data_IF_788538402228
#
_entry.id   IF_788538402228
#
_cell.length_a   1.000
_cell.length_b   1.000
_cell.length_c   1.000
_cell.angle_alpha   90.00
_cell.angle_beta   90.00
_cell.angle_gamma   90.00
#
_symmetry.space_group_name_H-M   'P 1'
#
loop_
_entity.id
_entity.type
_entity.pdbx_description
1 polymer ?
#
# COMPACT_ATOMS: atom_id res chain seq x y z
N UNK A 1 -3.77 27.23 -12.51
CA UNK A 1 -2.33 26.09 -12.75
C UNK A 1 -2.69 24.88 -11.83
N UNK A 2 -2.87 25.31 -10.44
CA UNK A 2 -2.87 23.97 -9.60
C UNK A 2 -4.52 23.15 -9.69
N UNK A 3 -5.63 23.61 -10.28
CA UNK A 3 -7.01 23.49 -10.25
C UNK A 3 -6.85 22.37 -11.72
N UNK A 4 -6.12 22.80 -12.78
CA UNK A 4 -6.01 21.95 -14.16
C UNK A 4 -5.16 20.72 -14.13
N UNK A 5 -3.56 20.71 -13.40
CA UNK A 5 -3.23 19.72 -12.82
C UNK A 5 -4.07 18.81 -12.34
N UNK A 6 -5.08 19.28 -11.13
CA UNK A 6 -5.56 18.14 -10.50
C UNK A 6 -6.54 17.69 -10.88
N UNK A 7 -7.16 18.20 -12.11
CA UNK A 7 -8.17 17.93 -12.71
C UNK A 7 -7.44 16.87 -14.39
N UNK A 8 -6.53 17.02 -14.06
CA UNK A 8 -5.73 15.82 -15.15
C UNK A 8 -5.55 14.51 -14.38
N UNK A 9 -4.73 14.83 -13.55
CA UNK A 9 -4.32 13.63 -12.59
C UNK A 9 -6.04 12.84 -12.50
N UNK A 10 -6.86 13.58 -11.82
CA UNK A 10 -8.23 12.62 -11.78
C UNK A 10 -8.81 12.34 -13.03
N UNK A 11 -8.88 12.80 -14.38
CA UNK A 11 -8.90 12.29 -15.67
C UNK A 11 -8.34 11.54 -16.02
N UNK A 12 -7.34 11.51 -15.95
CA UNK A 12 -6.43 10.36 -16.18
C UNK A 12 -6.69 9.15 -15.33
N UNK A 13 -6.72 9.05 -14.05
CA UNK A 13 -7.28 8.23 -13.38
C UNK A 13 -8.46 7.80 -13.68
N UNK A 14 -9.84 8.82 -13.99
CA UNK A 14 -10.97 8.34 -14.13
C UNK A 14 -10.56 7.99 -15.50
N UNK A 15 -10.89 8.62 -16.51
CA UNK A 15 -11.49 8.37 -18.28
C UNK A 15 -10.73 7.02 -18.87
N UNK A 16 -9.44 6.76 -18.44
CA UNK A 16 -8.73 5.43 -18.76
C UNK A 16 -8.79 4.20 -18.15
N UNK A 17 -10.11 3.63 -17.82
CA UNK A 17 -9.88 1.98 -17.39
C UNK A 17 -8.35 1.04 -18.10
N UNK A 18 -7.75 2.28 -18.04
CA UNK A 18 -5.86 1.58 -18.81
C UNK A 18 -5.31 1.12 -17.81
N UNK A 19 -5.92 0.93 -16.00
CA UNK A 19 -5.25 -0.16 -15.31
C UNK A 19 -4.68 -1.34 -15.38
N UNK A 20 -5.03 -1.71 -16.06
CA UNK A 20 -4.91 -3.71 -16.01
C UNK A 20 -4.37 -4.34 -17.74
N UNK A 21 -4.69 -3.33 -18.70
CA UNK A 21 -4.73 -3.60 -20.02
C UNK A 21 -3.15 -4.03 -20.61
N UNK A 22 -2.99 -3.63 -20.09
CA UNK A 22 -0.86 -3.24 -20.66
C UNK A 22 0.08 -4.38 -19.91
N UNK A 23 -0.49 -5.08 -18.84
CA UNK A 23 0.36 -5.81 -18.47
C UNK A 23 -0.13 -7.66 -18.98
N UNK A 24 -1.26 -7.63 -18.98
CA UNK A 24 -2.08 -9.05 -19.49
C UNK A 24 -1.15 -9.59 -20.58
N UNK A 25 -0.90 -10.69 -20.11
CA UNK A 25 -0.11 -11.68 -21.27
C UNK A 25 -1.58 -11.92 -21.98
N UNK A 26 -1.94 -11.71 -22.86
CA UNK A 26 -3.14 -11.61 -23.66
C UNK A 26 -3.15 -13.35 -24.14
N UNK A 27 -2.47 -14.35 -24.10
CA UNK A 27 -2.90 -15.64 -24.14
C UNK A 27 -2.75 -16.02 -22.59
N UNK A 28 -2.21 -15.96 -21.62
CA UNK A 28 -2.21 -16.36 -20.26
C UNK A 28 -3.54 -15.86 -19.58
N UNK A 29 -3.84 -14.65 -19.84
CA UNK A 29 -4.43 -13.70 -19.04
C UNK A 29 -4.21 -13.36 -17.41
N UNK A 30 -2.82 -13.49 -17.59
CA UNK A 30 -2.05 -13.32 -16.47
C UNK A 30 -1.23 -12.30 -16.15
N UNK A 31 -1.06 -11.29 -15.35
CA UNK A 31 -0.25 -9.92 -15.58
C UNK A 31 1.67 -10.72 -15.13
N UNK A 32 2.27 -10.41 -16.22
CA UNK A 32 3.60 -10.57 -15.77
C UNK A 32 4.04 -9.60 -15.00
N UNK A 33 4.37 -9.86 -13.68
CA UNK A 33 5.12 -8.47 -12.78
C UNK A 33 6.31 -8.94 -12.81
N UNK A 34 7.33 -7.71 -13.51
CA UNK A 34 8.42 -7.76 -12.49
C UNK A 34 8.64 -7.93 -11.34
N UNK A 35 9.98 -8.46 -11.03
CA UNK A 35 9.68 -8.50 -9.42
C UNK A 35 10.20 -7.09 -8.98
N UNK A 36 10.99 -6.53 -9.45
CA UNK A 36 11.94 -4.73 -9.23
C UNK A 36 11.38 -4.21 -10.60
N UNK A 37 11.25 -2.99 -10.32
CA UNK A 37 11.14 -1.75 -11.23
C UNK A 37 12.18 -0.56 -10.48
N UNK A 38 12.74 0.07 -11.74
CA UNK A 38 13.15 1.34 -11.40
C UNK A 38 13.10 1.98 -12.34
N UNK A 39 12.65 3.20 -12.07
CA UNK A 39 12.52 4.42 -13.41
C UNK A 39 12.71 5.61 -12.77
N UNK A 40 13.65 6.58 -13.14
CA UNK A 40 14.18 7.95 -13.01
C UNK A 40 13.47 9.06 -13.77
N UNK A 41 12.76 9.26 -13.24
CA UNK A 41 11.23 10.85 -13.70
C UNK A 41 12.59 11.99 -13.79
N UNK A 42 12.76 12.89 -14.71
CA UNK A 42 13.55 14.39 -14.53
C UNK A 42 12.98 15.19 -15.48
N UNK A 43 12.37 16.42 -14.94
CA UNK A 43 12.20 17.34 -15.63
C UNK A 43 12.94 18.73 -15.09
N UNK A 44 13.39 19.74 -15.48
CA UNK A 44 14.64 20.49 -14.83
C UNK A 44 15.47 20.17 -14.45
N UNK A 45 15.54 20.82 -12.68
CA UNK A 45 16.29 20.28 -12.01
C UNK A 45 15.38 19.64 -10.50
N UNK A 46 14.15 19.25 -11.25
CA UNK A 46 13.66 17.79 -10.43
C UNK A 46 13.64 16.46 -10.91
N UNK A 47 13.92 15.62 -9.91
CA UNK A 47 14.61 14.61 -10.25
C UNK A 47 13.00 13.50 -9.01
N UNK A 48 12.82 12.70 -9.96
CA UNK A 48 11.82 10.99 -9.20
C UNK A 48 12.80 9.71 -9.10
N UNK A 49 13.46 9.12 -8.38
CA UNK A 49 13.73 7.92 -8.46
C UNK A 49 12.39 7.22 -8.11
N UNK A 50 12.04 5.97 -9.07
CA UNK A 50 10.83 5.06 -8.38
C UNK A 50 11.10 3.58 -8.36
N UNK A 51 11.20 3.50 -7.32
CA UNK A 51 11.50 2.00 -7.17
C UNK A 51 10.09 0.88 -6.38
N UNK A 52 9.67 0.25 -7.62
CA UNK A 52 9.11 -0.64 -7.36
C UNK A 52 8.50 -2.12 -7.40
N UNK A 53 8.70 -2.51 -5.62
CA UNK A 53 9.54 -4.11 -5.55
C UNK A 53 8.12 -5.21 -5.14
N UNK A 54 8.94 -6.12 -5.39
CA UNK A 54 8.13 -7.28 -4.58
C UNK A 54 8.27 -6.95 -3.16
N UNK A 55 7.31 -7.21 -2.17
CA UNK A 55 7.69 -6.83 -0.40
C UNK A 55 8.11 -8.19 0.08
N UNK A 56 9.21 -8.00 0.55
CA UNK A 56 10.57 -8.67 1.04
C UNK A 56 11.00 -8.40 2.18
N UNK A 57 11.53 -9.50 3.13
CA UNK A 57 11.58 -9.54 4.76
C UNK A 57 13.28 -10.30 4.85
N UNK A 58 13.55 -10.50 3.56
CA UNK A 58 14.98 -10.90 3.53
C UNK A 58 15.72 -10.32 3.23
N UNK A 59 17.18 -10.36 4.60
CA UNK A 59 18.08 -8.86 4.23
C UNK A 59 19.03 -9.45 3.20
N UNK A 60 18.97 -10.45 2.88
CA UNK A 60 19.63 -11.16 1.77
C UNK A 60 19.13 -11.04 0.37
N UNK A 61 18.12 -10.21 0.25
CA UNK A 61 17.53 -10.41 -1.02
C UNK A 61 18.53 -9.62 -1.84
N UNK A 62 18.09 -9.92 -3.22
CA UNK A 62 18.69 -8.71 -4.37
C UNK A 62 17.75 -7.18 -4.32
N UNK A 63 16.37 -7.36 -3.77
CA UNK A 63 15.93 -5.85 -4.03
C UNK A 63 16.30 -4.73 -2.81
N UNK A 64 16.41 -5.39 -1.43
CA UNK A 64 17.42 -4.60 -0.15
C UNK A 64 18.85 -4.37 -1.02
N UNK A 65 19.47 -4.98 -1.90
CA UNK A 65 20.65 -4.38 -2.36
C UNK A 65 20.38 -3.25 -3.41
N UNK A 66 19.22 -3.36 -4.25
CA UNK A 66 18.84 -2.59 -5.31
C UNK A 66 18.58 -1.05 -4.57
N UNK A 67 17.96 -1.21 -3.48
CA UNK A 67 16.98 0.13 -3.12
C UNK A 67 18.81 0.48 -2.20
N UNK A 68 19.52 -0.19 -1.79
CA UNK A 68 20.83 0.56 -1.25
C UNK A 68 21.87 1.06 -2.34
N UNK A 69 22.07 0.69 -3.55
CA UNK A 69 22.61 1.08 -4.47
C UNK A 69 21.91 2.52 -5.67
N UNK A 70 20.94 1.91 -5.23
CA UNK A 70 19.81 3.36 -6.02
C UNK A 70 19.65 4.49 -4.98
N UNK A 71 20.00 4.56 -3.74
CA UNK A 71 19.82 5.23 -2.99
C UNK A 71 21.45 6.05 -3.30
N UNK A 72 22.23 5.31 -2.85
CA UNK A 72 23.74 5.36 -2.91
C UNK A 72 23.75 6.57 -4.21
N UNK A 73 23.71 5.50 -5.37
CA UNK A 73 24.21 6.91 -7.01
C UNK A 73 23.16 7.80 -6.77
N UNK A 74 21.66 7.74 -6.58
CA UNK A 74 20.59 8.78 -6.71
C UNK A 74 20.82 9.93 -5.62
N UNK A 75 21.73 9.64 -4.58
CA UNK A 75 21.03 10.54 -3.37
C UNK A 75 20.14 11.89 -3.14
N UNK A 76 19.20 11.20 -2.91
CA UNK A 76 17.70 12.02 -2.78
C UNK A 76 17.97 12.73 -1.28
N UNK A 77 17.30 13.87 -1.25
CA UNK A 77 16.84 14.85 -0.29
C UNK A 77 15.73 14.36 0.74
N UNK A 78 14.77 13.33 -0.36
CA UNK A 78 13.61 13.10 0.08
C UNK A 78 13.23 11.74 0.00
N UNK A 79 12.74 11.03 0.86
CA UNK A 79 12.63 9.30 0.98
C UNK A 79 11.03 9.88 1.22
N UNK A 80 10.05 8.86 0.10
CA UNK A 80 8.71 8.19 0.60
C UNK A 80 8.76 6.79 0.32
N UNK A 81 8.17 6.46 1.25
CA UNK A 81 7.83 4.88 1.61
C UNK A 81 6.43 4.57 2.13
N UNK A 82 6.12 3.41 1.69
CA UNK A 82 5.06 2.67 1.62
C UNK A 82 4.78 2.34 3.44
N UNK A 83 3.41 2.27 3.72
CA UNK A 83 2.89 1.86 5.23
C UNK A 83 3.25 2.85 6.32
N UNK A 84 2.34 2.96 7.43
CA UNK A 84 2.70 3.12 8.74
C UNK A 84 3.84 2.36 9.67
N UNK A 85 5.10 2.53 9.50
CA UNK A 85 5.54 2.08 10.62
C UNK A 85 5.28 2.76 11.90
N UNK A 86 5.25 1.52 13.17
CA UNK A 86 4.37 2.60 14.37
C UNK A 86 5.79 2.89 14.39
N UNK A 87 6.45 4.21 14.54
CA UNK A 87 7.15 5.19 15.26
C UNK A 87 7.98 5.01 16.21
N UNK A 88 6.59 4.15 17.38
CA UNK A 88 6.92 4.40 18.65
C UNK A 88 8.13 2.95 19.19
N UNK A 89 8.05 1.91 18.27
CA UNK A 89 8.58 0.61 18.67
C UNK A 89 10.20 0.93 18.34
N UNK A 90 10.90 1.60 17.40
CA UNK A 90 12.48 1.86 17.38
C UNK A 90 12.56 2.80 18.12
N UNK A 91 12.17 3.76 18.45
CA UNK A 91 12.65 5.04 19.44
C UNK A 91 11.62 4.81 20.69
N UNK A 92 12.25 3.81 21.19
CA UNK A 92 12.23 3.60 23.50
C UNK A 92 13.51 4.16 23.89
N UNK A 93 13.98 5.34 23.03
CA UNK A 93 14.92 6.23 23.41
C UNK A 93 14.25 7.62 23.65
N UNK A 94 13.66 8.10 25.25
CA UNK A 94 12.73 8.56 25.51
C UNK A 94 13.28 10.46 24.85
N UNK A 95 14.34 10.57 24.34
CA UNK A 95 15.06 11.33 23.82
C UNK A 95 14.91 12.07 22.31
N UNK A 96 13.82 11.38 21.41
CA UNK A 96 13.74 11.94 20.14
C UNK A 96 15.38 11.76 18.89
N UNK A 97 16.16 11.31 19.65
CA UNK A 97 17.22 11.36 18.72
C UNK A 97 17.21 9.56 18.93
N UNK A 98 18.16 8.98 17.53
CA UNK A 98 18.25 8.00 17.37
C UNK A 98 19.98 8.54 17.96
N UNK A 99 20.18 9.09 18.43
CA UNK A 99 21.96 9.14 19.21
C UNK A 99 22.58 8.04 18.07
N UNK A 100 23.95 8.53 17.66
CA UNK A 100 24.42 7.68 16.90
C UNK A 100 24.83 6.37 17.30
N UNK A 101 24.20 5.44 17.53
CA UNK A 101 24.40 4.32 17.21
C UNK A 101 23.82 3.40 16.20
N UNK A 102 25.38 4.09 15.26
CA UNK A 102 25.57 2.70 14.39
C UNK A 102 24.67 1.58 14.29
N UNK A 103 23.46 1.37 13.56
CA UNK A 103 23.30 0.06 13.64
C UNK A 103 23.97 -0.89 12.80
N UNK A 104 24.54 -1.84 13.52
CA UNK A 104 25.27 -2.91 13.23
C UNK A 104 24.71 -3.19 12.35
N UNK A 105 25.18 -4.37 11.01
CA UNK A 105 24.65 -5.21 10.25
C UNK A 105 23.53 -6.19 10.92
N UNK A 106 23.38 -6.71 12.31
CA UNK A 106 22.51 -7.38 13.37
C UNK A 106 21.06 -7.03 13.19
N UNK A 107 21.23 -5.00 13.43
CA UNK A 107 19.94 -4.70 13.64
C UNK A 107 18.98 -4.29 12.49
N UNK A 108 20.23 -3.72 11.46
CA UNK A 108 19.48 -3.49 9.83
C UNK A 108 18.58 -4.73 9.33
N UNK A 109 19.48 -5.87 9.22
CA UNK A 109 18.41 -7.50 9.54
C UNK A 109 17.37 -7.10 10.03
N UNK A 110 17.22 -7.49 11.50
CA UNK A 110 15.89 -7.00 12.03
C UNK A 110 15.10 -6.13 11.71
N UNK A 111 15.99 -4.99 11.37
CA UNK A 111 14.57 -4.07 11.08
C UNK A 111 14.21 -4.09 9.33
N UNK A 112 14.62 -5.32 8.51
CA UNK A 112 14.31 -5.84 7.44
C UNK A 112 13.85 -6.80 7.35
N UNK A 113 13.67 -7.67 8.74
CA UNK A 113 12.29 -8.75 9.16
C UNK A 113 11.68 -8.49 9.80
N UNK A 114 11.29 -7.25 10.16
CA UNK A 114 10.16 -7.06 10.64
C UNK A 114 9.54 -5.65 10.10
N UNK A 115 10.24 -5.39 9.11
CA UNK A 115 9.41 -3.89 8.33
C UNK A 115 9.62 -4.39 6.66
N UNK A 116 10.49 -5.25 6.09
CA UNK A 116 11.00 -4.99 5.35
C UNK A 116 11.72 -4.10 4.20
N UNK A 117 11.34 -3.59 3.41
CA UNK A 117 12.05 -2.52 2.43
C UNK A 117 11.20 -1.20 2.88
N UNK A 118 10.46 -0.53 3.63
CA UNK A 118 9.87 -0.15 3.80
C UNK A 118 10.81 0.15 5.12
N UNK A 119 11.14 -0.36 6.09
CA UNK A 119 11.90 -0.52 6.95
C UNK A 119 13.53 0.01 6.48
N UNK A 120 13.85 -0.38 5.97
CA UNK A 120 15.03 -0.45 5.43
C UNK A 120 15.04 0.79 4.89
N UNK A 121 14.14 1.71 3.83
CA UNK A 121 13.69 3.06 3.04
C UNK A 121 13.95 3.98 4.33
N UNK A 122 13.31 4.29 5.27
CA UNK A 122 13.48 4.86 6.10
C UNK A 122 14.52 4.88 6.85
N UNK A 123 15.20 3.50 7.07
CA UNK A 123 16.41 4.12 7.91
C UNK A 123 17.39 4.38 6.88
N UNK A 124 17.83 4.47 5.65
CA UNK A 124 18.40 4.89 4.87
C UNK A 124 18.30 6.62 4.96
N UNK A 125 17.13 6.82 4.66
CA UNK A 125 16.75 8.41 4.95
C UNK A 125 16.86 9.15 6.52
N UNK A 126 17.11 8.52 7.55
CA UNK A 126 17.50 9.07 8.84
C UNK A 126 19.05 9.20 8.90
N UNK A 127 19.67 7.72 8.24
CA UNK A 127 21.38 7.57 8.50
C UNK A 127 21.65 8.76 7.48
N UNK A 128 21.10 9.12 6.49
CA UNK A 128 21.37 10.12 5.55
C UNK A 128 21.35 11.79 5.59
N UNK A 129 20.37 12.09 6.79
CA UNK A 129 19.67 12.95 7.53
C UNK A 129 18.83 13.55 6.33
N UNK A 130 18.02 12.83 5.47
CA UNK A 130 17.08 13.27 4.43
C UNK A 130 16.19 13.30 5.37
N UNK A 131 14.67 13.79 4.63
CA UNK A 131 13.53 14.14 4.85
C UNK A 131 12.51 12.76 4.18
N UNK A 132 11.90 12.34 5.28
CA UNK A 132 11.43 10.64 5.44
C UNK A 132 10.03 11.03 5.18
N UNK A 133 9.31 10.98 4.41
CA UNK A 133 7.09 11.26 4.44
C UNK A 133 6.81 9.85 4.18
N UNK A 134 5.84 9.82 5.04
CA UNK A 134 4.74 8.91 4.84
C UNK A 134 3.58 9.50 4.66
N UNK A 135 2.89 9.12 2.45
CA UNK A 135 2.08 9.99 2.26
C UNK A 135 0.87 9.39 1.66
N UNK A 136 0.68 8.26 2.26
CA UNK A 136 -0.71 6.97 2.69
C UNK A 136 -1.91 7.81 3.02
N UNK A 137 -2.74 7.87 2.48
CA UNK A 137 -3.95 8.12 3.44
C UNK A 137 -4.05 7.16 4.44
N UNK A 138 -4.49 8.11 5.83
CA UNK A 138 -5.09 7.11 6.87
C UNK A 138 -5.98 6.15 6.96
N UNK A 139 -6.14 4.88 7.24
CA UNK A 139 -7.32 4.50 7.55
C UNK A 139 -8.98 4.68 7.63
N UNK A 140 -8.63 6.20 8.41
CA UNK A 140 -10.11 6.80 8.48
C UNK A 140 -10.42 7.57 6.81
N UNK A 141 -9.50 8.09 6.27
CA UNK A 141 -9.53 8.70 4.99
C UNK A 141 -10.22 8.01 4.19
N UNK A 142 -9.58 6.36 4.14
CA UNK A 142 -10.20 5.61 3.28
C UNK A 142 -11.58 5.22 3.46
N UNK A 143 -11.92 4.86 4.86
CA UNK A 143 -13.26 4.46 5.07
C UNK A 143 -13.99 6.12 4.48
N UNK A 144 -14.01 6.56 5.20
CA UNK A 144 -15.05 8.26 4.18
C UNK A 144 -14.86 8.06 3.08
N UNK A 145 -14.15 7.68 2.13
CA UNK A 145 -14.11 7.51 0.98
C UNK A 145 -14.40 6.52 0.27
N UNK A 146 -14.82 5.12 1.12
CA UNK A 146 -15.08 3.83 0.65
C UNK A 146 -16.78 4.40 1.00
N UNK A 147 -17.21 4.49 2.04
CA UNK A 147 -18.59 5.11 2.79
C UNK A 147 -18.96 5.96 2.07
N UNK A 148 -18.74 6.81 0.80
CA UNK A 148 -19.29 7.78 -0.57
C UNK A 148 -20.24 7.29 -1.04
N UNK A 149 -19.75 5.67 -1.18
CA UNK A 149 -20.06 5.24 -2.58
C UNK A 149 -20.82 3.53 -2.52
N UNK A 150 -20.56 3.23 -0.75
CA UNK A 150 -20.92 1.99 -1.38
C UNK A 150 -21.62 1.71 0.29
N UNK A 151 -21.78 0.90 0.85
CA UNK A 151 -23.07 0.89 2.03
C UNK A 151 -22.21 0.22 2.77
N UNK A 152 -22.52 0.49 4.44
CA UNK A 152 -21.90 0.34 5.51
C UNK A 152 -21.73 -1.34 5.35
N UNK A 153 -22.19 -2.32 5.34
CA UNK A 153 -22.73 -3.48 4.92
C UNK A 153 -21.50 -3.86 4.09
N UNK A 154 -21.05 -3.58 3.49
CA UNK A 154 -20.41 -3.83 2.08
C UNK A 154 -19.03 -3.82 3.00
N UNK A 155 -18.96 -2.01 2.79
CA UNK A 155 -17.59 -2.29 3.53
C UNK A 155 -16.98 -2.77 4.48
N UNK A 156 -18.04 -3.06 5.44
CA UNK A 156 -17.58 -3.97 6.64
C UNK A 156 -17.41 -5.06 6.06
N UNK A 157 -17.91 -5.89 5.14
CA UNK A 157 -17.99 -7.39 4.93
C UNK A 157 -16.37 -7.58 3.89
N UNK A 158 -16.53 -6.45 3.16
CA UNK A 158 -14.92 -6.33 2.38
C UNK A 158 -13.68 -6.27 3.58
N UNK A 159 -13.67 -5.37 4.82
CA UNK A 159 -12.51 -5.46 5.43
C UNK A 159 -12.65 -6.57 6.01
N UNK A 160 -13.35 -7.35 6.47
CA UNK A 160 -13.53 -8.66 7.13
C UNK A 160 -12.46 -9.56 6.08
N UNK A 161 -13.10 -10.12 4.94
CA UNK A 161 -12.26 -10.59 4.04
C UNK A 161 -10.96 -10.11 3.73
N UNK A 162 -10.55 -9.39 3.60
CA UNK A 162 -9.30 -8.54 3.36
C UNK A 162 -8.48 -9.01 4.37
N UNK A 163 -8.84 -8.67 6.12
CA UNK A 163 -8.00 -9.52 7.07
C UNK A 163 -7.67 -11.31 6.84
N UNK A 164 -9.36 -11.43 6.25
CA UNK A 164 -8.98 -12.82 5.85
C UNK A 164 -7.86 -13.52 5.24
N UNK A 165 -7.58 -13.08 4.20
CA UNK A 165 -6.78 -12.94 2.86
C UNK A 165 -5.52 -12.83 3.73
N UNK A 166 -5.32 -11.81 4.12
CA UNK A 166 -3.90 -11.71 4.86
C UNK A 166 -2.97 -12.80 6.10
N UNK A 167 -4.38 -13.25 6.35
CA UNK A 167 -3.76 -13.99 7.56
C UNK A 167 -4.23 -15.80 7.70
N UNK A 168 -4.58 -16.09 6.25
CA UNK A 168 -4.97 -17.29 5.72
C UNK A 168 -3.38 -18.32 5.79
N UNK A 169 -2.53 -17.56 5.82
CA UNK A 169 -1.42 -18.79 6.30
C UNK A 169 -1.37 -18.97 8.12
N UNK A 170 -1.21 -18.27 8.64
CA UNK A 170 -1.66 -18.39 10.17
C UNK A 170 -3.11 -19.45 10.30
N UNK A 171 -4.05 -18.56 9.75
CA UNK A 171 -5.31 -19.80 10.24
C UNK A 171 -5.05 -21.49 9.80
N UNK A 172 -4.49 -21.22 8.69
CA UNK A 172 -4.26 -23.25 8.07
C UNK A 172 -3.46 -23.81 9.27
N UNK A 173 -2.83 -23.26 10.19
CA UNK A 173 -2.08 -24.29 11.45
C UNK A 173 -2.76 -23.82 12.44
N UNK A 174 -3.68 -23.01 12.73
CA UNK A 174 -4.75 -23.56 13.67
C UNK A 174 -5.78 -22.96 13.19
N UNK A 175 -6.54 -23.63 13.10
CA UNK A 175 -7.95 -23.47 12.78
C UNK A 175 -9.13 -23.34 14.31
N UNK A 176 -8.62 -23.30 14.84
CA UNK A 176 -9.36 -22.82 15.71
C UNK A 176 -9.46 -21.39 15.81
N UNK A 177 -10.17 -20.19 15.74
CA UNK A 177 -11.74 -20.28 14.71
C UNK A 177 -11.38 -18.99 14.02
N UNK A 178 -12.48 -18.95 13.03
CA UNK A 178 -12.61 -18.15 12.80
C UNK A 178 -13.17 -16.66 13.66
N UNK A 179 -13.72 -17.33 15.06
CA UNK A 179 -13.85 -16.25 15.96
C UNK A 179 -12.37 -15.83 16.35
N UNK A 180 -11.55 -16.75 16.52
CA UNK A 180 -10.35 -15.93 17.08
C UNK A 180 -9.46 -15.09 15.89
N UNK A 181 -9.55 -15.43 14.81
CA UNK A 181 -9.50 -14.22 13.94
C UNK A 181 -10.39 -13.18 13.77
N UNK A 182 -11.49 -12.84 14.42
CA UNK A 182 -12.18 -11.86 14.43
C UNK A 182 -12.03 -11.04 15.95
N UNK A 183 -11.61 -12.20 16.65
CA UNK A 183 -10.63 -11.37 18.40
C UNK A 183 -9.38 -10.61 17.93
N UNK A 184 -8.62 -11.46 16.99
CA UNK A 184 -7.76 -10.48 16.27
C UNK A 184 -7.80 -9.32 16.00
N UNK A 185 -8.77 -9.60 14.94
CA UNK A 185 -8.93 -7.89 13.89
C UNK A 185 -9.83 -6.78 14.73
N UNK A 186 -10.84 -7.46 15.50
CA UNK A 186 -11.20 -6.42 16.83
C UNK A 186 -10.02 -6.14 17.37
N UNK A 187 -9.03 -7.12 18.30
CA UNK A 187 -7.63 -5.68 19.00
C UNK A 187 -7.46 -5.17 18.07
N UNK A 188 -6.63 -5.01 16.77
CA UNK A 188 -6.15 -4.47 15.84
C UNK A 188 -7.22 -2.88 15.43
N UNK A 189 -8.06 -3.53 14.73
CA UNK A 189 -9.27 -2.42 14.23
C UNK A 189 -10.79 -1.92 14.46
N UNK A 190 -11.14 -2.56 15.57
CA UNK A 190 -12.50 -2.88 16.13
C UNK A 190 -12.64 -1.29 15.99
N UNK A 191 -12.12 -0.71 16.68
CA UNK A 191 -12.51 1.03 17.36
C UNK A 191 -12.84 1.78 15.67
N UNK A 192 -11.84 1.27 14.68
CA UNK A 192 -12.03 2.28 13.58
C UNK A 192 -13.24 1.14 12.65
N UNK A 193 -13.75 0.45 12.41
CA UNK A 193 -14.41 -0.42 11.58
C UNK A 193 -15.91 -0.18 12.34
N UNK A 194 -15.82 -0.16 14.09
CA UNK A 194 -17.42 -0.16 14.39
C UNK A 194 -17.84 1.62 14.57
N UNK A 195 -17.05 2.26 14.79
CA UNK A 195 -16.73 3.62 14.31
C UNK A 195 -17.67 4.01 13.23
N UNK A 196 -16.74 3.52 11.86
CA UNK A 196 -17.13 3.98 10.84
C UNK A 196 -18.74 3.41 10.65
N UNK A 197 -18.93 2.01 10.82
CA UNK A 197 -19.77 1.45 10.38
C UNK A 197 -21.51 0.79 11.05
N UNK A 198 -21.34 1.09 12.25
CA UNK A 198 -21.72 0.58 13.38
C UNK A 198 -21.91 -0.84 13.47
N UNK A 199 -21.41 -1.44 13.15
CA UNK A 199 -21.41 -2.91 12.85
C UNK A 199 -20.41 -3.93 13.68
N UNK A 200 -21.19 -4.16 14.57
CA UNK A 200 -19.55 -4.59 16.15
C UNK A 200 -19.20 -6.14 15.23
N UNK A 201 -17.54 -6.40 15.13
CA UNK A 201 -16.95 -7.08 14.20
C UNK A 201 -16.78 -8.42 15.17
N UNK A 202 -18.23 -9.49 14.82
CA UNK A 202 -18.73 -10.71 15.16
C UNK A 202 -18.69 -11.90 14.15
N UNK A 203 -18.50 -13.02 14.50
CA UNK A 203 -18.93 -14.53 13.76
C UNK A 203 -20.24 -13.92 13.16
N UNK A 204 -20.99 -13.87 14.05
CA UNK A 204 -22.70 -14.04 13.30
C UNK A 204 -22.67 -12.42 12.25
N UNK A 205 -21.95 -11.84 12.83
CA UNK A 205 -22.30 -10.49 11.97
C UNK A 205 -21.49 -10.75 10.14
N UNK A 206 -20.55 -10.97 10.54
CA UNK A 206 -19.98 -12.11 9.26
C UNK A 206 -20.26 -12.81 8.78
N UNK A 207 -20.83 -14.22 9.19
CA UNK A 207 -21.87 -14.93 8.46
C UNK A 207 -23.23 -14.56 7.41
N UNK A 208 -23.92 -13.55 8.75
CA UNK A 208 -24.96 -13.11 7.86
C UNK A 208 -25.05 -12.12 6.99
N UNK A 209 -23.90 -10.79 7.10
CA UNK A 209 -23.43 -10.24 5.82
C UNK A 209 -22.89 -11.11 4.65
N UNK A 210 -22.26 -11.78 4.55
CA UNK A 210 -21.61 -12.97 3.62
C UNK A 210 -22.59 -13.04 2.87
N UNK A 211 -23.64 -14.05 3.87
CA UNK A 211 -24.36 -15.20 3.18
C UNK A 211 -25.73 -13.57 2.36
N UNK A 212 -26.43 -12.63 2.94
CA UNK A 212 -26.43 -11.88 2.37
C UNK A 212 -26.21 -11.12 1.12
N UNK A 213 -25.05 -10.66 0.99
CA UNK A 213 -23.94 -9.96 0.02
C UNK A 213 -23.43 -10.86 -0.89
N UNK A 214 -22.94 -12.04 -0.50
CA UNK A 214 -22.47 -12.91 -1.55
C UNK A 214 -23.30 -13.70 -2.48
N UNK A 215 -24.56 -14.39 -1.66
CA UNK A 215 -25.30 -15.22 -2.08
C UNK A 215 -24.85 -15.93 -2.19
N UNK A 216 -23.69 -16.52 -1.67
CA UNK A 216 -23.05 -18.09 -1.74
C UNK A 216 -22.59 -18.33 -0.01
N UNK A 217 -22.14 -19.19 -0.10
CA UNK A 217 -20.99 -19.47 1.52
C UNK A 217 -19.56 -20.13 0.84
N UNK A 218 -18.43 -19.58 0.78
CA UNK A 218 -17.45 -20.18 0.33
C UNK A 218 -16.13 -20.59 1.86
N UNK A 219 -15.13 -21.80 1.58
CA UNK A 219 -14.84 -22.10 2.15
C UNK A 219 -13.27 -20.76 2.64
N UNK A 220 -13.27 -20.54 3.30
CA UNK A 220 -12.66 -19.21 4.42
C UNK A 220 -11.16 -19.69 4.30
N UNK A 221 -10.85 -21.30 3.96
CA UNK A 221 -9.13 -21.30 3.95
C UNK A 221 -9.17 -21.55 2.48
N UNK A 222 -10.27 -21.72 1.67
CA UNK A 222 -9.92 -21.22 0.13
C UNK A 222 -9.63 -20.23 -0.91
N UNK A 223 -9.36 -20.68 -1.79
CA UNK A 223 -8.40 -19.14 -2.23
C UNK A 223 -9.54 -18.44 -3.38
N UNK A 224 -10.42 -18.69 -2.82
CA UNK A 224 -11.86 -18.12 -3.14
C UNK A 224 -12.06 -16.49 -2.35
N UNK A 225 -11.66 -16.38 -1.40
CA UNK A 225 -10.91 -15.52 -0.50
C UNK A 225 -10.37 -14.70 -0.96
N UNK A 226 -9.13 -14.73 -1.44
CA UNK A 226 -8.38 -14.17 -1.92
C UNK A 226 -9.11 -13.33 -3.28
N UNK A 227 -9.72 -13.96 -4.08
CA UNK A 227 -10.30 -13.91 -5.39
C UNK A 227 -11.71 -12.92 -5.25
N UNK A 228 -12.32 -12.96 -3.86
CA UNK A 228 -13.14 -11.84 -3.53
C UNK A 228 -12.59 -10.32 -3.22
N UNK A 229 -11.51 -10.34 -2.63
CA UNK A 229 -10.94 -9.02 -2.50
C UNK A 229 -9.90 -8.74 -3.62
N UNK A 230 -9.70 -9.35 -5.04
CA UNK A 230 -8.86 -9.30 -5.98
C UNK A 230 -9.68 -7.55 -6.97
N UNK A 231 -8.81 -6.87 -6.25
CA UNK A 231 -8.64 -5.90 -7.33
C UNK A 231 -8.34 -5.71 -8.38
N UNK A 232 -7.94 -6.75 -9.35
CA UNK A 232 -7.51 -7.16 -10.58
C UNK A 232 -8.41 -7.91 -11.10
N UNK A 233 -9.68 -8.70 -10.46
CA UNK A 233 -10.95 -9.52 -11.28
C UNK A 233 -11.69 -8.62 -11.65
N UNK A 234 -12.48 -9.13 -13.15
CA UNK A 234 -13.18 -8.67 -13.28
C UNK A 234 -14.54 -8.09 -12.03
N UNK A 235 -14.86 -7.28 -12.26
CA UNK A 235 -15.83 -6.84 -10.93
C UNK A 235 -17.17 -7.30 -10.75
N UNK A 236 -17.09 -8.46 -10.10
CA UNK A 236 -18.02 -9.78 -10.18
C UNK A 236 -18.72 -9.24 -8.74
N UNK A 237 -18.58 -9.09 -7.46
CA UNK A 237 -18.78 -8.72 -6.92
C UNK A 237 -18.01 -7.35 -6.04
N UNK A 238 -19.55 -7.34 -5.10
CA UNK A 238 -19.19 -5.79 -4.63
C UNK A 238 -17.99 -5.75 -3.87
N UNK A 239 -16.98 -6.40 -2.87
CA UNK A 239 -15.98 -6.46 -2.79
C UNK A 239 -15.10 -6.48 -3.60
N UNK A 240 -15.08 -6.68 -4.62
CA UNK A 240 -14.20 -6.40 -5.44
C UNK A 240 -14.32 -5.33 -5.96
N UNK A 241 -15.20 -4.74 -5.99
CA UNK A 241 -15.18 -2.95 -6.38
C UNK A 241 -14.73 -2.04 -5.48
N UNK A 242 -15.00 -2.59 -4.34
CA UNK A 242 -14.81 -1.97 -3.07
C UNK A 242 -13.14 -1.85 -3.05
N UNK A 243 -12.35 -3.04 -3.24
CA UNK A 243 -10.82 -3.41 -3.49
C UNK A 243 -10.42 -2.28 -4.32
N UNK A 244 -10.91 -2.16 -5.27
CA UNK A 244 -10.44 -1.06 -6.63
C UNK A 244 -10.43 0.25 -6.25
N UNK A 245 -12.04 0.57 -5.76
CA UNK A 245 -11.67 2.00 -5.01
C UNK A 245 -10.83 2.48 -4.33
N UNK A 246 -10.39 1.46 -3.33
CA UNK A 246 -9.31 1.40 -2.07
C UNK A 246 -8.55 2.27 -2.99
N UNK A 247 -7.84 1.08 -3.77
CA UNK A 247 -6.41 1.17 -4.57
C UNK A 247 -6.08 2.48 -5.18
N UNK A 248 -7.42 2.45 -5.68
CA UNK A 248 -7.47 4.11 -6.16
C UNK A 248 -7.31 5.03 -5.73
N UNK A 249 -8.01 5.27 -5.11
CA UNK A 249 -7.80 6.45 -3.50
C UNK A 249 -6.62 6.44 -2.85
N UNK A 250 -5.90 5.13 -2.64
CA UNK A 250 -4.82 5.20 -2.25
C UNK A 250 -3.87 5.57 -3.08
N UNK A 251 -3.53 5.17 -4.40
CA UNK A 251 -2.67 5.83 -5.32
C UNK A 251 -2.79 7.06 -5.89
N UNK A 252 -3.89 7.46 -5.94
CA UNK A 252 -4.55 8.88 -6.61
C UNK A 252 -3.56 9.89 -5.10
N UNK A 253 -3.91 9.48 -3.69
CA UNK A 253 -3.64 9.95 -2.59
C UNK A 253 -1.91 10.27 -2.25
N UNK A 254 -1.58 8.99 -2.88
CA UNK A 254 0.09 8.86 -3.09
C UNK A 254 0.67 10.10 -4.44
N UNK A 255 -0.09 9.61 -5.25
CA UNK A 255 0.87 10.83 -6.24
C UNK A 255 0.60 12.25 -6.29
N UNK A 256 -0.35 12.64 -5.53
CA UNK A 256 -0.91 13.30 -5.14
C UNK A 256 0.28 14.13 -3.35
N UNK A 257 0.75 13.01 -3.55
CA UNK A 257 1.67 13.64 -2.18
C UNK A 257 3.46 13.72 -2.78
N UNK A 258 3.22 12.72 -3.66
CA UNK A 258 4.83 13.12 -4.25
C UNK A 258 4.62 14.41 -5.02
N UNK A 259 3.26 14.70 -5.53
CA UNK A 259 3.34 15.85 -6.90
C UNK A 259 3.76 17.43 -5.57
N UNK A 260 3.00 17.06 -4.47
CA UNK A 260 3.36 18.37 -3.68
C UNK A 260 4.69 18.30 -2.66
N UNK A 261 5.64 17.01 -2.82
CA UNK A 261 7.13 16.96 -2.65
C UNK A 261 7.59 17.75 -3.85
N UNK A 262 7.58 17.56 -4.80
CA UNK A 262 8.00 18.12 -5.76
C UNK A 262 8.35 19.44 -6.13
N UNK A 263 7.68 20.15 -5.22
CA UNK A 263 7.66 21.60 -5.07
C UNK A 263 9.27 22.29 -3.97
N UNK A 264 8.88 21.34 -3.31
CA UNK A 264 9.79 21.34 -2.16
C UNK A 264 10.89 20.95 -2.14
N UNK A 265 11.24 19.88 -2.73
CA UNK A 265 12.65 18.62 -2.83
C UNK A 265 12.92 18.94 -4.39
N UNK A 266 14.32 18.29 -4.59
CA UNK A 266 14.60 18.36 -5.99
C UNK A 266 14.68 17.17 -6.13
N UNK A 267 15.43 16.40 -5.28
CA UNK A 267 15.46 14.86 -5.73
C UNK A 267 14.78 14.10 -4.50
N UNK A 268 13.80 12.98 -5.05
CA UNK A 268 13.23 12.55 -4.50
C UNK A 268 12.84 10.73 -4.31
N UNK A 269 13.08 10.12 -3.71
CA UNK A 269 13.16 8.49 -3.75
C UNK A 269 11.59 7.72 -3.01
N UNK A 270 10.89 7.36 -3.76
CA UNK A 270 10.04 6.58 -3.48
C UNK A 270 10.13 4.94 -3.50
N UNK A 271 9.88 4.28 -2.97
CA UNK A 271 9.88 2.77 -2.35
C UNK A 271 8.65 2.55 -1.94
N UNK A 272 8.04 1.66 -2.61
CA UNK A 272 6.60 1.25 -2.55
C UNK A 272 6.55 -0.11 -3.51
N UNK A 273 5.73 -1.09 -3.05
CA UNK A 273 5.27 -2.05 -4.05
C UNK A 273 5.01 -2.09 -5.46
N UNK A 274 5.40 -3.21 -6.24
CA UNK A 274 5.46 -2.97 -7.52
C UNK A 274 4.11 -2.64 -8.22
N UNK A 275 2.86 -3.27 -7.58
CA UNK A 275 1.35 -3.10 -7.57
C UNK A 275 1.05 -1.60 -7.96
N UNK A 276 1.35 -0.82 -6.97
CA UNK A 276 1.96 0.73 -6.63
C UNK A 276 2.45 1.34 -8.11
N UNK A 277 3.57 0.99 -8.23
CA UNK A 277 3.98 1.56 -9.39
C UNK A 277 3.57 1.51 -10.71
N UNK A 278 3.22 0.60 -11.07
CA UNK A 278 2.43 -0.15 -11.89
C UNK A 278 1.23 0.56 -12.24
N UNK A 279 0.65 0.92 -11.21
CA UNK A 279 -0.78 1.51 -11.35
C UNK A 279 -0.14 3.55 -11.42
N UNK A 280 0.54 3.78 -10.39
CA UNK A 280 0.83 5.49 -10.49
C UNK A 280 2.05 5.66 -11.81
N UNK A 281 2.61 4.69 -12.58
CA UNK A 281 3.76 5.12 -13.25
C UNK A 281 3.25 6.48 -14.44
N UNK A 282 2.26 5.99 -15.12
CA UNK A 282 1.46 6.96 -16.19
C UNK A 282 1.18 7.92 -15.89
N UNK A 283 0.56 8.21 -14.50
CA UNK A 283 0.08 9.66 -14.33
C UNK A 283 1.15 10.20 -13.30
N UNK A 284 2.62 10.05 -12.85
CA UNK A 284 3.55 10.23 -12.68
C UNK A 284 4.61 10.80 -13.95
N UNK A 285 4.26 10.04 -15.11
CA UNK A 285 5.45 10.65 -16.17
C UNK A 285 4.63 11.37 -16.85
N UNK A 286 3.38 12.07 -16.60
CA UNK A 286 2.31 12.70 -17.63
C UNK A 286 2.89 14.33 -16.53
N UNK A 287 2.57 14.15 -15.10
CA UNK A 287 2.78 14.86 -13.84
C UNK A 287 4.06 15.52 -14.08
N UNK A 288 5.31 14.72 -14.37
CA UNK A 288 6.79 15.33 -14.72
C UNK A 288 6.72 15.93 -16.12
N UNK A 289 6.05 15.59 -16.80
CA UNK A 289 6.04 16.14 -18.09
C UNK A 289 5.56 17.77 -18.14
N UNK A 290 4.59 18.20 -17.49
CA UNK A 290 4.00 19.09 -17.01
C UNK A 290 4.52 20.07 -15.35
N UNK A 291 6.00 19.98 -14.97
CA UNK A 291 6.74 20.22 -14.35
C UNK A 291 7.03 21.53 -15.00
N UNK A 292 6.57 22.76 -14.74
CA UNK A 292 6.83 24.17 -14.77
C UNK A 292 7.69 24.40 -13.78
#
# INVERSE_FOLDING_TARGET
MKQILFHIIRILFLRKGIWIRFFYNQRTRKLVYKSFYKEIFTKNQKQLLYLGEIHTQDPGSVYIKNIWNSFKDFKPDCIVYEQYIRQQSWVDTREGRMNDVLLDNSMIDKLIRFYGETGYADYLGRRSNNTTVMIEPSGEEIFDHLLKYYKKEEVFLFYCLKYLKHNNKGIKNNPETLEQCFIDYHRQHNDLIFAKTGIMITKENFLYYEKKLLNHSFDLYSKEVNQLVNEEDLSKYVTQKIAKSELYFRDTKIVEGIYELTKKYNKIAVVYGNTHYLSQRKVIKEMYRWLV
#
